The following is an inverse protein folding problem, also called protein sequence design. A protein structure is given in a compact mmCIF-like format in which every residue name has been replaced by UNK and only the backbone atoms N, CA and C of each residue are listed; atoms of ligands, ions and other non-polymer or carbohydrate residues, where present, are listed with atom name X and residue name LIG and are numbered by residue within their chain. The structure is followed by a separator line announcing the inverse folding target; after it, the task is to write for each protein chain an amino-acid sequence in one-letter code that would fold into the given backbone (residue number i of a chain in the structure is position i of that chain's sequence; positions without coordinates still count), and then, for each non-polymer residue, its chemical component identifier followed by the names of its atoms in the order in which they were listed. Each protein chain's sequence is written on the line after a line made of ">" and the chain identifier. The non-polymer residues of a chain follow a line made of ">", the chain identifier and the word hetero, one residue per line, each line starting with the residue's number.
data_IF_509270543613
#
_entry.id   IF_509270543613
#
_cell.length_a   1.000
_cell.length_b   1.000
_cell.length_c   1.000
_cell.angle_alpha   90.00
_cell.angle_beta   90.00
_cell.angle_gamma   90.00
#
_symmetry.space_group_name_H-M   'P 1'
#
loop_
_entity.id
_entity.type
_entity.pdbx_description
1 polymer ?
#
# COMPACT_ATOMS: atom_id res chain seq x y z
N UNK A 1 -5.50 -26.29 -2.88
CA UNK A 1 -6.04 -25.63 -1.52
C UNK A 1 -6.68 -24.46 -1.63
N UNK A 2 -7.57 -23.86 -1.70
CA UNK A 2 -8.58 -22.64 -1.64
C UNK A 2 -8.08 -21.23 -1.14
N UNK A 3 -6.76 -20.50 -1.70
CA UNK A 3 -6.90 -19.23 -0.62
C UNK A 3 -8.34 -18.58 -0.18
N UNK A 4 -8.45 -19.09 0.83
CA UNK A 4 -9.30 -17.64 1.88
C UNK A 4 -9.09 -16.80 1.12
N UNK A 5 -10.27 -16.06 0.22
CA UNK A 5 -10.58 -14.98 0.05
C UNK A 5 -11.29 -14.08 0.91
N UNK A 6 -10.73 -12.70 1.14
CA UNK A 6 -11.07 -11.31 2.41
C UNK A 6 -12.01 -11.22 1.34
N UNK A 7 -13.31 -11.09 2.27
CA UNK A 7 -14.57 -10.48 0.76
C UNK A 7 -14.96 -9.34 1.55
N UNK A 8 -14.60 -7.98 0.62
CA UNK A 8 -14.76 -6.43 0.84
C UNK A 8 -15.96 -6.49 1.52
N UNK A 9 -17.24 -6.94 1.72
CA UNK A 9 -18.37 -7.09 2.29
C UNK A 9 -17.89 -7.18 3.86
N UNK A 10 -17.55 -8.21 4.14
CA UNK A 10 -16.47 -8.69 5.29
C UNK A 10 -16.13 -7.33 6.76
N UNK A 11 -15.16 -6.84 5.34
CA UNK A 11 -14.47 -5.50 6.21
C UNK A 11 -15.70 -4.36 6.47
N UNK A 12 -16.45 -4.34 5.51
CA UNK A 12 -17.61 -3.16 5.49
C UNK A 12 -18.39 -3.41 7.00
N UNK A 13 -18.59 -4.73 7.27
CA UNK A 13 -19.90 -4.50 7.96
C UNK A 13 -19.38 -4.92 9.58
N UNK A 14 -17.51 -4.81 9.52
CA UNK A 14 -16.86 -4.69 10.63
C UNK A 14 -16.95 -2.90 10.99
N UNK A 15 -16.31 -2.13 9.65
CA UNK A 15 -15.99 -0.81 10.08
C UNK A 15 -17.42 0.24 9.87
N UNK A 16 -18.31 -0.38 9.49
CA UNK A 16 -19.83 0.15 9.46
C UNK A 16 -20.07 0.91 11.12
N UNK A 17 -20.23 1.98 10.91
CA UNK A 17 -20.16 2.92 12.32
C UNK A 17 -19.33 2.86 13.55
N UNK A 18 -18.30 2.35 13.08
CA UNK A 18 -17.13 2.32 14.16
C UNK A 18 -15.86 3.29 13.49
N UNK A 19 -14.94 3.20 14.53
CA UNK A 19 -13.62 4.43 14.21
C UNK A 19 -12.55 3.19 14.85
N UNK A 20 -12.00 3.21 13.97
CA UNK A 20 -11.15 1.60 13.93
C UNK A 20 -9.30 2.22 13.42
N UNK A 21 -8.38 2.00 14.09
CA UNK A 21 -7.40 1.52 13.00
C UNK A 21 -7.28 0.36 12.95
N UNK A 22 -5.77 0.33 11.94
CA UNK A 22 -5.42 -0.51 11.33
C UNK A 22 -5.82 -1.81 11.92
N UNK A 23 -4.80 -1.79 13.47
CA UNK A 23 -4.73 -2.51 14.21
C UNK A 23 -6.10 -3.38 15.15
N UNK A 24 -6.67 -2.56 15.44
CA UNK A 24 -8.15 -3.11 15.53
C UNK A 24 -9.10 -3.33 14.55
N UNK A 25 -9.32 -2.90 13.64
CA UNK A 25 -9.38 -3.67 12.18
C UNK A 25 -9.50 -5.08 11.87
N UNK A 26 -7.72 -5.28 12.38
CA UNK A 26 -7.07 -6.65 12.23
C UNK A 26 -7.55 -7.37 13.23
N UNK A 27 -7.69 -7.32 14.46
CA UNK A 27 -8.17 -8.10 15.76
C UNK A 27 -9.33 -8.16 15.36
N UNK A 28 -10.51 -7.48 15.19
CA UNK A 28 -11.64 -7.52 15.18
C UNK A 28 -12.06 -8.48 13.63
N UNK A 29 -11.04 -8.35 12.36
CA UNK A 29 -11.30 -9.05 11.15
C UNK A 29 -11.57 -11.10 11.74
N UNK A 30 -10.15 -10.96 12.75
CA UNK A 30 -10.18 -12.51 13.03
C UNK A 30 -10.82 -13.00 14.11
N UNK A 31 -11.51 -12.01 15.02
CA UNK A 31 -12.61 -12.26 16.25
C UNK A 31 -13.81 -12.95 15.29
N UNK A 32 -14.16 -12.44 14.44
CA UNK A 32 -15.06 -12.15 13.65
C UNK A 32 -14.87 -13.53 12.82
N UNK A 33 -13.83 -14.13 11.97
CA UNK A 33 -13.37 -14.95 11.08
C UNK A 33 -12.64 -16.21 11.63
N UNK A 34 -12.76 -16.81 12.42
CA UNK A 34 -11.85 -17.37 13.15
C UNK A 34 -11.65 -18.86 12.55
N UNK A 35 -12.03 -19.13 11.32
CA UNK A 35 -11.49 -20.41 10.50
C UNK A 35 -11.01 -19.45 9.03
N UNK A 36 -10.75 -18.67 8.89
CA UNK A 36 -10.13 -17.82 7.72
C UNK A 36 -8.28 -17.85 8.58
N UNK A 37 -7.61 -18.85 8.42
CA UNK A 37 -6.10 -19.46 8.82
C UNK A 37 -5.42 -18.50 7.62
N UNK A 38 -5.50 -16.97 7.78
CA UNK A 38 -4.35 -16.36 6.62
C UNK A 38 -3.57 -15.64 7.74
N UNK A 39 -1.96 -15.97 7.12
CA UNK A 39 -1.05 -15.69 8.00
C UNK A 39 -1.21 -14.14 8.04
N UNK A 40 -0.19 -13.01 9.49
CA UNK A 40 -0.10 -11.81 9.26
C UNK A 40 -0.20 -11.02 8.31
N UNK A 41 0.95 -11.41 7.82
CA UNK A 41 1.85 -10.83 6.40
C UNK A 41 0.94 -10.43 6.03
N UNK A 42 0.02 -11.40 5.14
CA UNK A 42 -1.34 -11.49 4.32
C UNK A 42 -2.22 -10.55 4.96
N UNK A 43 -2.70 -10.91 5.34
CA UNK A 43 -4.16 -10.45 6.43
C UNK A 43 -4.03 -8.73 6.11
N UNK A 44 -2.68 -8.10 6.98
CA UNK A 44 -2.78 -6.80 6.60
C UNK A 44 -2.67 -6.10 5.61
N UNK A 45 -1.87 -6.29 4.39
CA UNK A 45 -1.98 -5.77 2.79
C UNK A 45 -3.36 -5.53 2.53
N UNK A 46 -4.06 -7.40 2.45
CA UNK A 46 -5.35 -7.39 2.31
C UNK A 46 -6.55 -6.28 2.92
N UNK A 47 -6.51 -5.95 4.26
CA UNK A 47 -7.33 -5.10 4.67
C UNK A 47 -7.06 -3.74 4.44
N UNK A 48 -5.86 -2.87 4.25
CA UNK A 48 -5.24 -1.66 3.89
C UNK A 48 -5.87 -1.76 2.58
N UNK A 49 -5.63 -2.36 1.28
CA UNK A 49 -5.88 -2.36 -0.16
C UNK A 49 -7.67 -2.34 -0.17
N UNK A 50 -8.27 -3.12 1.15
CA UNK A 50 -10.05 -2.32 0.65
C UNK A 50 -10.26 -1.50 1.60
N UNK A 51 -9.64 -1.31 2.13
CA UNK A 51 -9.60 0.33 2.88
C UNK A 51 -9.64 1.21 1.95
N UNK A 52 -8.24 1.38 1.36
CA UNK A 52 -8.27 2.45 0.11
C UNK A 52 -9.42 2.07 -1.18
N UNK A 53 -9.73 1.17 -0.84
CA UNK A 53 -10.75 1.05 -2.24
C UNK A 53 -11.92 1.72 -1.80
N UNK A 54 -12.41 1.59 -0.81
CA UNK A 54 -13.48 2.87 0.32
C UNK A 54 -12.85 3.98 0.09
N UNK A 55 -11.74 4.64 0.40
CA UNK A 55 -11.95 6.05 0.52
C UNK A 55 -11.38 6.38 -0.70
N UNK A 56 -11.36 5.75 -1.87
CA UNK A 56 -11.15 6.38 -3.19
C UNK A 56 -12.63 5.85 -3.84
N UNK A 57 -13.73 5.60 -3.27
CA UNK A 57 -15.19 5.54 -3.88
C UNK A 57 -16.12 6.79 -3.49
N UNK A 58 -16.80 6.58 -5.09
CA UNK A 58 -17.97 7.68 -4.26
C UNK A 58 -19.12 7.03 -3.97
N UNK A 59 -19.32 5.66 -3.82
CA UNK A 59 -19.97 4.91 -3.14
C UNK A 59 -19.67 5.11 -1.68
N UNK A 60 -19.05 5.25 -1.31
CA UNK A 60 -18.63 5.29 0.52
C UNK A 60 -17.95 6.23 1.14
N UNK A 61 -19.12 6.55 1.94
CA UNK A 61 -18.53 7.77 3.31
C UNK A 61 -17.74 7.25 3.94
N UNK A 62 -16.49 7.90 3.82
CA UNK A 62 -15.10 7.34 5.08
C UNK A 62 -14.30 8.18 5.19
N UNK A 63 -13.97 8.91 6.95
CA UNK A 63 -13.19 9.85 6.90
C UNK A 63 -11.74 9.15 7.62
N UNK A 64 -10.77 10.06 7.65
CA UNK A 64 -9.76 9.33 7.80
C UNK A 64 -9.40 10.49 9.09
N UNK A 65 -9.03 10.12 10.12
CA UNK A 65 -8.77 11.03 11.35
C UNK A 65 -7.21 10.80 11.35
N UNK A 66 -6.58 11.93 11.38
CA UNK A 66 -5.09 11.81 11.16
C UNK A 66 -4.45 11.93 13.51
N UNK A 67 -3.72 11.18 13.59
CA UNK A 67 -2.99 11.49 14.82
C UNK A 67 -1.98 10.65 14.95
N UNK A 68 -1.45 10.11 16.16
CA UNK A 68 -0.24 9.18 15.98
C UNK A 68 -0.51 7.68 15.37
N UNK A 69 -1.71 7.70 15.25
CA UNK A 69 -1.91 6.44 14.42
C UNK A 69 -3.31 7.18 13.44
N UNK A 70 -3.49 6.61 12.43
CA UNK A 70 -4.48 7.24 11.61
C UNK A 70 -5.81 6.10 12.09
N UNK A 71 -6.97 6.55 11.83
CA UNK A 71 -7.97 5.72 12.15
C UNK A 71 -9.19 6.27 10.74
N UNK A 72 -9.84 5.63 10.91
CA UNK A 72 -10.67 4.90 9.81
C UNK A 72 -12.23 4.94 10.49
N UNK A 73 -13.08 5.54 9.63
CA UNK A 73 -14.38 5.98 10.22
C UNK A 73 -15.24 5.84 9.04
N UNK A 74 -15.94 4.65 9.02
CA UNK A 74 -17.02 4.12 7.93
C UNK A 74 -18.08 4.94 8.58
N UNK A 75 -18.83 6.04 7.24
CA UNK A 75 -20.14 6.03 8.07
C UNK A 75 -21.38 5.67 7.25
N UNK A 76 -21.59 5.66 5.95
CA UNK A 76 -22.05 4.96 4.95
C UNK A 76 -21.92 4.41 3.79
N UNK A 77 -22.07 3.57 3.27
CA UNK A 77 -21.71 2.86 1.97
C UNK A 77 -22.90 2.51 0.81
N UNK A 78 -23.13 3.05 -0.13
CA UNK A 78 -24.21 2.60 -0.99
C UNK A 78 -23.70 1.17 -1.23
N UNK A 79 -25.31 0.52 -1.93
CA UNK A 79 -25.31 -0.34 -2.40
C UNK A 79 -24.47 -0.84 -4.02
N UNK A 80 -24.50 0.55 -4.29
CA UNK A 80 -23.80 0.28 -5.72
C UNK A 80 -22.20 0.18 -5.59
N UNK A 81 -21.38 0.30 -4.89
CA UNK A 81 -20.52 -0.12 -4.38
C UNK A 81 -20.07 -1.52 -4.49
N UNK A 82 -20.70 -2.41 -4.37
CA UNK A 82 -20.52 -3.65 -4.24
C UNK A 82 -20.94 -3.91 -5.87
N UNK A 83 -21.91 -3.29 -6.79
CA UNK A 83 -22.50 -3.48 -8.13
C UNK A 83 -20.84 -3.07 -8.88
N UNK A 84 -20.16 -2.00 -8.52
CA UNK A 84 -19.20 -1.78 -8.98
C UNK A 84 -18.49 -2.51 -8.45
N UNK A 85 -17.80 -3.58 -8.82
CA UNK A 85 -16.55 -4.86 -9.14
C UNK A 85 -15.39 -4.22 -9.85
N UNK A 86 -15.38 -3.32 -10.81
CA UNK A 86 -14.24 -2.00 -11.00
C UNK A 86 -15.05 -1.06 -10.39
N UNK A 87 -14.68 -0.46 -9.03
CA UNK A 87 -14.45 0.97 -8.53
C UNK A 87 -12.27 1.04 -9.71
N UNK A 88 -13.07 1.39 -10.81
CA UNK A 88 -11.67 1.99 -11.26
C UNK A 88 -11.35 3.22 -10.48
N UNK A 89 -9.91 3.08 -9.85
CA UNK A 89 -9.66 4.37 -8.90
C UNK A 89 -9.68 5.52 -9.48
N UNK A 90 -9.89 6.05 -9.18
CA UNK A 90 -10.45 7.82 -9.90
C UNK A 90 -9.02 7.92 -9.13
N UNK A 91 -8.37 8.25 -10.37
CA UNK A 91 -6.73 8.03 -9.92
C UNK A 91 -5.60 6.65 -11.08
N UNK A 92 -6.48 5.91 -11.57
CA UNK A 92 -5.06 5.09 -12.70
C UNK A 92 -6.25 5.27 -13.82
N UNK A 93 -5.51 5.93 -14.71
CA UNK A 93 -5.78 5.82 -16.00
C UNK A 93 -4.61 4.49 -16.43
N UNK A 94 -5.48 3.82 -16.63
CA UNK A 94 -4.83 2.39 -17.14
C UNK A 94 -5.02 1.88 -18.69
N UNK A 95 -3.96 2.42 -19.42
CA UNK A 95 -3.19 1.88 -19.85
C UNK A 95 -3.39 0.81 -21.42
N UNK A 96 -3.59 1.49 -22.07
CA UNK A 96 -3.33 0.78 -23.57
C UNK A 96 -3.29 1.73 -24.98
N UNK A 97 -2.20 2.87 -25.22
CA UNK A 97 -1.54 2.75 -26.13
C UNK A 97 -0.26 3.75 -26.26
N UNK A 98 0.88 2.86 -26.68
CA UNK A 98 2.27 3.03 -26.83
C UNK A 98 3.51 3.34 -25.51
N UNK A 99 4.45 2.33 -25.46
CA UNK A 99 5.62 2.65 -24.75
C UNK A 99 5.62 3.88 -25.07
N UNK A 100 5.46 4.98 -24.47
CA UNK A 100 6.25 6.50 -23.94
C UNK A 100 6.99 6.32 -23.10
N UNK A 101 8.07 5.27 -23.52
CA UNK A 101 9.41 6.08 -22.78
C UNK A 101 8.59 7.22 -21.48
N UNK A 102 9.13 6.92 -20.17
CA UNK A 102 9.39 8.44 -19.32
C UNK A 102 10.26 9.08 -19.85
N UNK A 103 10.17 9.94 -20.88
CA UNK A 103 10.90 10.85 -21.32
C UNK A 103 11.59 11.43 -19.74
N UNK A 104 12.84 10.90 -19.40
CA UNK A 104 13.82 11.36 -18.52
C UNK A 104 13.91 12.89 -19.74
N UNK A 105 13.89 13.97 -19.02
CA UNK A 105 14.74 15.12 -19.68
C UNK A 105 15.86 14.62 -20.55
N UNK A 106 15.86 15.43 -21.71
CA UNK A 106 16.67 14.67 -22.69
C UNK A 106 18.62 15.37 -21.62
N UNK A 107 19.02 14.14 -20.83
CA UNK A 107 20.05 14.70 -20.34
C UNK A 107 21.20 14.83 -21.49
N UNK A 108 22.14 15.80 -22.02
CA UNK A 108 23.24 15.60 -22.74
C UNK A 108 23.84 14.30 -22.52
N UNK A 109 24.71 13.98 -23.79
CA UNK A 109 25.04 12.51 -23.58
C UNK A 109 26.46 12.18 -22.56
N UNK A 110 27.10 13.40 -22.24
CA UNK A 110 28.69 13.99 -21.44
C UNK A 110 27.95 13.99 -20.16
N UNK A 111 26.57 14.34 -19.62
CA UNK A 111 25.73 14.30 -18.33
C UNK A 111 25.86 12.77 -18.00
N UNK A 112 25.02 12.30 -19.32
CA UNK A 112 24.55 10.37 -19.20
C UNK A 112 25.99 9.31 -18.59
N UNK A 113 27.21 10.01 -19.27
CA UNK A 113 28.02 9.35 -18.90
C UNK A 113 28.98 9.44 -17.66
N UNK A 114 28.83 10.80 -16.74
CA UNK A 114 29.28 11.58 -15.61
C UNK A 114 28.00 10.42 -14.82
N UNK A 115 26.92 10.58 -14.86
CA UNK A 115 25.86 9.78 -14.18
C UNK A 115 26.06 8.36 -14.30
N UNK A 116 26.39 7.67 -14.91
CA UNK A 116 26.63 5.98 -14.97
C UNK A 116 28.01 6.10 -14.67
N UNK A 117 29.38 6.64 -14.96
CA UNK A 117 30.63 6.45 -13.75
C UNK A 117 30.37 6.88 -12.48
N UNK A 118 29.53 8.18 -12.18
CA UNK A 118 29.22 7.90 -10.84
C UNK A 118 28.31 6.70 -9.76
N UNK A 119 27.16 6.82 -10.45
CA UNK A 119 26.49 5.19 -10.20
C UNK A 119 27.68 3.67 -9.99
N UNK A 120 28.75 3.45 -11.36
CA UNK A 120 29.69 2.53 -10.51
C UNK A 120 30.68 3.06 -9.73
N UNK A 121 31.13 4.14 -9.56
CA UNK A 121 32.20 4.87 -7.93
C UNK A 121 31.31 4.28 -7.10
N UNK A 122 29.45 4.94 -6.94
CA UNK A 122 29.18 4.79 -5.85
C UNK A 122 28.99 2.98 -5.37
N UNK A 123 28.67 2.25 -6.65
CA UNK A 123 28.72 0.90 -6.36
C UNK A 123 30.34 0.18 -5.71
N UNK A 124 31.18 0.43 -6.08
CA UNK A 124 32.37 0.50 -5.48
C UNK A 124 32.92 0.52 -4.64
N UNK A 125 32.27 1.57 -3.81
CA UNK A 125 32.06 2.47 -2.38
C UNK A 125 31.06 2.09 -1.47
N UNK A 126 30.37 1.22 -2.03
CA UNK A 126 29.16 0.30 -0.73
C UNK A 126 29.96 -0.78 -0.06
N UNK A 127 30.87 -1.62 -0.62
CA UNK A 127 31.78 -2.12 0.13
C UNK A 127 32.53 -1.39 1.52
N UNK A 128 33.40 -0.56 0.86
CA UNK A 128 34.02 0.36 1.82
C UNK A 128 33.48 1.23 2.85
N UNK A 129 32.38 1.40 2.52
CA UNK A 129 30.91 1.94 3.55
C UNK A 129 30.49 1.34 4.47
N UNK A 130 30.35 -0.32 4.25
CA UNK A 130 29.28 -1.17 4.61
C UNK A 130 30.70 -1.55 5.53
N UNK A 131 32.08 -1.52 5.66
CA UNK A 131 32.98 -1.79 6.32
C UNK A 131 33.24 -1.01 7.60
N UNK A 132 33.21 0.31 7.22
CA UNK A 132 33.22 1.37 7.76
C UNK A 132 32.32 1.48 9.07
N UNK A 133 31.03 1.80 8.52
CA UNK A 133 29.67 1.02 9.47
C UNK A 133 29.86 0.12 10.54
N UNK A 134 30.39 -0.57 9.82
CA UNK A 134 30.58 -2.44 10.90
C UNK A 134 31.63 -1.60 12.33
N UNK A 135 33.31 -1.02 11.46
CA UNK A 135 33.88 -1.04 12.60
C UNK A 135 33.42 0.44 13.03
N UNK A 136 32.56 0.92 13.09
CA UNK A 136 31.81 2.30 14.14
C UNK A 136 31.26 1.24 15.35
N UNK A 137 30.41 0.47 14.57
CA UNK A 137 29.29 -0.20 15.43
C UNK A 137 30.56 -1.41 16.91
N UNK A 138 31.38 -1.55 16.36
CA UNK A 138 32.27 -2.49 17.24
C UNK A 138 33.19 -1.79 18.44
N UNK A 139 33.05 -0.46 18.24
CA UNK A 139 33.55 0.49 19.53
C UNK A 139 32.65 0.64 20.66
N UNK A 140 31.55 0.38 20.91
CA UNK A 140 30.50 0.47 21.99
C UNK A 140 29.84 -0.16 22.44
#
# INVERSE_FOLDING_TARGET
>A
MSMAKIKTSEVVEIMLGKTLTYRELRVLFVEKHPNQNMPSLELAPKLRSIVYSLMRSPHADIEQILGRENKYHLKEISSDFYKGGNVKPVGKISTKQSDKQRVRPAMPPEDAECCRMAAIFNQLLMPVRRNYQAVKNDEC
#
